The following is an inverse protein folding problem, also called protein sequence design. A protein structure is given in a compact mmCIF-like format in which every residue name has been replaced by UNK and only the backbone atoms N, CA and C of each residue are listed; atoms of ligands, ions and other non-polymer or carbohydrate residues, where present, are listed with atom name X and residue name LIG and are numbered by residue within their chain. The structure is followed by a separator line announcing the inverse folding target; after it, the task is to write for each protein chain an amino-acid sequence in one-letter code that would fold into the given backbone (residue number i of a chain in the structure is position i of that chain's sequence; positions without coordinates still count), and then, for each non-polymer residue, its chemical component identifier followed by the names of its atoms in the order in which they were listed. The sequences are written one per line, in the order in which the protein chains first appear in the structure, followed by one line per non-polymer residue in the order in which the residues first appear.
data_IF_182303062247
#
_entry.id   IF_182303062247
#
_cell.length_a   1.000
_cell.length_b   1.000
_cell.length_c   1.000
_cell.angle_alpha   90.00
_cell.angle_beta   90.00
_cell.angle_gamma   90.00
#
_symmetry.space_group_name_H-M   'P 1'
#
loop_
_entity.id
_entity.type
_entity.pdbx_description
1 polymer ?
#
# COMPACT_ATOMS: atom_id res chain seq x y z
N UNK A 1 1.53 4.83 -12.22
CA UNK A 1 1.88 5.19 -11.25
C UNK A 1 2.98 4.40 -9.82
N UNK A 2 2.95 4.80 -8.70
CA UNK A 2 4.18 4.37 -7.57
C UNK A 2 4.04 2.52 -7.46
N UNK A 3 2.79 2.11 -7.74
CA UNK A 3 3.13 0.69 -7.24
C UNK A 3 3.31 0.25 -8.51
N UNK A 4 3.00 0.53 -9.52
CA UNK A 4 3.02 -0.53 -10.91
C UNK A 4 4.56 -0.21 -11.65
N UNK A 5 5.19 0.53 -10.75
CA UNK A 5 6.58 0.56 -11.05
C UNK A 5 7.50 0.36 -10.18
N UNK A 6 7.02 -0.43 -9.11
CA UNK A 6 7.75 -0.78 -7.59
C UNK A 6 8.31 -2.52 -8.45
N UNK A 7 7.05 -3.31 -8.95
CA UNK A 7 7.27 -4.36 -9.16
C UNK A 7 8.81 -4.96 -9.79
N UNK A 8 8.63 -4.07 -11.36
CA UNK A 8 9.76 -3.69 -12.59
C UNK A 8 10.82 -3.33 -11.82
N UNK A 9 10.95 -2.21 -10.93
CA UNK A 9 12.06 -1.89 -10.40
C UNK A 9 12.51 -2.93 -9.76
N UNK A 10 12.02 -3.82 -8.83
CA UNK A 10 12.64 -5.03 -7.76
C UNK A 10 13.14 -6.00 -8.62
N UNK A 11 12.45 -6.36 -9.66
CA UNK A 11 13.00 -7.37 -10.84
C UNK A 11 14.36 -7.17 -12.16
N UNK A 12 14.23 -5.66 -12.36
CA UNK A 12 15.34 -5.47 -12.98
C UNK A 12 16.85 -5.12 -11.99
N UNK A 13 16.40 -5.15 -10.66
CA UNK A 13 17.26 -4.92 -9.84
C UNK A 13 17.82 -3.27 -9.45
N UNK A 14 16.96 -2.60 -10.10
CA UNK A 14 16.86 -0.61 -9.94
C UNK A 14 17.29 -0.60 -8.55
N UNK A 15 18.20 -0.46 -7.72
CA UNK A 15 18.22 -0.31 -6.50
C UNK A 15 17.88 1.48 -5.83
N UNK A 16 18.55 2.30 -7.08
CA UNK A 16 17.97 3.43 -7.60
C UNK A 16 16.30 4.25 -6.86
N UNK A 17 15.83 3.35 -7.70
CA UNK A 17 14.02 4.09 -7.68
C UNK A 17 13.56 3.40 -6.50
N UNK A 18 14.02 2.24 -6.50
CA UNK A 18 13.86 1.87 -4.41
C UNK A 18 14.23 2.43 -3.51
N UNK A 19 15.39 3.00 -3.30
CA UNK A 19 15.84 3.97 -2.42
C UNK A 19 14.85 5.23 -2.42
N UNK A 20 14.58 5.77 -3.84
CA UNK A 20 13.58 7.33 -3.97
C UNK A 20 12.49 6.47 -3.18
N UNK A 21 11.95 5.54 -3.69
CA UNK A 21 10.79 4.67 -3.13
C UNK A 21 10.36 5.01 -2.18
N UNK A 22 11.31 4.42 -0.85
CA UNK A 22 11.62 4.45 0.53
C UNK A 22 11.43 5.96 1.17
N UNK A 23 12.27 6.68 0.91
CA UNK A 23 13.34 7.84 1.12
C UNK A 23 12.18 9.12 1.28
N UNK A 24 11.61 9.26 -0.34
CA UNK A 24 10.67 10.19 -0.88
C UNK A 24 9.40 9.58 -1.18
N UNK A 25 8.96 8.71 -2.14
CA UNK A 25 7.50 8.17 -2.02
C UNK A 25 6.33 8.06 -0.94
N UNK A 26 7.19 7.07 -0.68
CA UNK A 26 6.30 6.67 0.54
C UNK A 26 5.89 7.63 2.47
N UNK A 27 7.26 8.25 2.28
CA UNK A 27 6.82 9.25 3.12
C UNK A 27 5.83 10.37 2.89
N UNK A 28 6.32 11.04 1.82
CA UNK A 28 4.87 11.84 1.06
C UNK A 28 3.75 11.55 0.90
N UNK A 29 3.50 10.29 0.93
CA UNK A 29 2.54 9.62 0.75
C UNK A 29 1.21 9.26 2.31
N UNK A 30 2.27 9.51 3.16
CA UNK A 30 1.76 9.11 4.43
C UNK A 30 1.13 10.24 4.86
N UNK A 31 2.15 11.41 4.60
CA UNK A 31 2.10 12.88 4.87
C UNK A 31 0.76 13.26 4.23
N UNK A 32 0.78 12.92 2.85
CA UNK A 32 -0.50 13.32 1.92
C UNK A 32 -1.77 12.81 2.71
N UNK A 33 -1.99 11.37 2.98
CA UNK A 33 -2.98 10.61 3.80
C UNK A 33 -2.99 11.32 4.99
N UNK A 34 -2.41 11.50 5.85
CA UNK A 34 -2.61 12.53 7.24
C UNK A 34 -3.50 14.04 6.82
N UNK A 35 -2.80 14.49 5.48
CA UNK A 35 -3.52 16.19 5.35
C UNK A 35 -4.69 15.61 5.14
N UNK A 36 -4.79 14.67 3.96
CA UNK A 36 -6.49 14.44 3.88
C UNK A 36 -7.32 14.01 4.77
N UNK A 37 -6.68 13.24 5.41
CA UNK A 37 -7.38 12.68 6.96
C UNK A 37 -8.39 14.10 7.67
N UNK A 38 -6.99 14.95 7.57
CA UNK A 38 -7.54 16.16 8.48
C UNK A 38 -9.09 16.87 8.03
N UNK A 39 -8.40 17.03 6.82
CA UNK A 39 -9.68 17.78 5.48
C UNK A 39 -11.13 17.01 5.84
N UNK A 40 -11.09 15.51 5.71
CA UNK A 40 -12.30 14.36 5.54
C UNK A 40 -13.22 15.02 6.83
N UNK A 41 -12.01 14.34 8.09
CA UNK A 41 -12.83 15.21 9.57
C UNK A 41 -13.36 15.90 10.04
N UNK A 42 -12.98 17.31 9.29
CA UNK A 42 -13.63 18.71 9.07
C UNK A 42 -14.76 18.83 8.30
N UNK A 43 -14.99 18.04 7.19
CA UNK A 43 -15.94 17.79 5.94
C UNK A 43 -16.86 16.94 6.68
N UNK A 44 -16.08 15.74 7.24
CA UNK A 44 -17.38 14.76 8.13
C UNK A 44 -18.19 15.62 9.31
N UNK A 45 -17.56 16.22 9.90
CA UNK A 45 -17.85 17.32 11.34
C UNK A 45 -18.76 17.86 10.83
N UNK A 46 -18.56 18.54 10.45
CA UNK A 46 -19.70 19.73 9.30
C UNK A 46 -20.84 19.11 9.17
N UNK A 47 -20.98 18.00 8.25
CA UNK A 47 -21.94 17.45 7.53
C UNK A 47 -22.90 16.46 8.10
N UNK A 48 -22.26 16.10 9.01
CA UNK A 48 -22.44 14.57 10.34
C UNK A 48 -22.34 14.53 11.48
N UNK A 49 -23.10 13.93 12.14
CA UNK A 49 -22.81 13.46 13.34
C UNK A 49 -21.51 12.87 13.65
N UNK A 50 -20.63 12.97 14.28
CA UNK A 50 -19.33 12.31 15.16
C UNK A 50 -19.36 10.76 14.92
N UNK A 51 -20.65 9.77 15.03
CA UNK A 51 -20.62 8.59 14.94
C UNK A 51 -20.35 8.03 13.63
N UNK A 52 -19.69 7.32 13.57
CA UNK A 52 -19.34 6.53 11.86
C UNK A 52 -17.74 6.93 11.90
N UNK A 53 -17.04 8.70 12.23
CA UNK A 53 -16.13 8.80 11.96
C UNK A 53 -14.72 7.23 12.42
N UNK A 54 -15.16 6.83 13.41
CA UNK A 54 -14.04 5.91 13.84
C UNK A 54 -14.00 5.07 12.92
N UNK A 55 -14.67 4.71 11.92
CA UNK A 55 -14.60 3.62 10.79
C UNK A 55 -13.41 4.47 9.94
N UNK A 56 -13.70 5.54 9.62
CA UNK A 56 -12.64 5.81 8.89
C UNK A 56 -11.51 6.74 9.11
N UNK A 57 -11.48 6.55 10.66
CA UNK A 57 -10.03 7.11 11.23
C UNK A 57 -9.42 5.26 11.12
N UNK A 58 -9.77 4.56 11.23
CA UNK A 58 -9.16 3.32 11.35
C UNK A 58 -8.79 3.06 9.91
N UNK A 59 -9.51 3.26 9.15
CA UNK A 59 -8.63 2.79 7.68
C UNK A 59 -7.98 3.69 7.31
N UNK A 60 -7.61 5.33 7.54
CA UNK A 60 -6.92 6.03 7.27
C UNK A 60 -5.47 5.70 8.07
N UNK A 61 -5.33 5.25 9.45
CA UNK A 61 -4.63 4.58 10.25
C UNK A 61 -3.70 3.77 9.14
N UNK A 62 -4.41 2.46 9.32
CA UNK A 62 -4.27 1.65 8.13
C UNK A 62 -3.44 1.84 7.15
N UNK A 63 -4.17 2.45 6.01
CA UNK A 63 -3.37 3.25 5.14
C UNK A 63 -1.77 3.47 5.11
N UNK A 64 -1.97 4.68 6.41
CA UNK A 64 -0.53 5.23 6.51
C UNK A 64 0.33 4.71 7.24
N UNK A 65 0.12 3.14 8.29
CA UNK A 65 0.74 2.16 8.72
C UNK A 65 1.02 1.36 7.56
N UNK A 66 0.46 0.87 6.74
CA UNK A 66 1.38 0.41 5.49
C UNK A 66 2.26 1.36 4.73
N UNK A 67 2.12 2.34 4.55
CA UNK A 67 3.07 3.33 3.99
C UNK A 67 4.44 3.19 4.78
N UNK A 68 4.73 2.97 5.71
CA UNK A 68 5.68 2.92 6.91
C UNK A 68 6.32 1.26 6.70
N UNK A 69 5.11 0.49 6.64
CA UNK A 69 6.06 -0.70 6.80
C UNK A 69 6.30 -0.84 5.49
N UNK A 70 5.86 -0.20 4.16
CA UNK A 70 6.46 -0.39 2.90
C UNK A 70 7.97 -0.12 2.86
N UNK A 71 7.90 1.61 3.33
CA UNK A 71 9.11 2.16 3.66
C UNK A 71 10.42 1.27 4.19
N UNK A 72 10.21 0.83 5.01
CA UNK A 72 11.00 -0.14 6.68
C UNK A 72 11.23 -1.50 5.74
N UNK A 73 10.41 -1.95 4.99
CA UNK A 73 11.19 -3.42 4.19
C UNK A 73 11.72 -3.49 3.37
N UNK A 74 11.53 -1.50 1.91
CA UNK A 74 12.43 -1.12 1.12
C UNK A 74 13.84 -1.30 1.81
N UNK A 75 13.94 -0.59 3.03
CA UNK A 75 15.40 -0.01 3.44
C UNK A 75 15.47 -1.60 4.35
N UNK A 76 15.56 -2.21 4.67
CA UNK A 76 15.86 -3.58 4.90
C UNK A 76 16.36 -4.59 3.94
N UNK A 77 15.65 -4.79 2.64
CA UNK A 77 15.98 -5.29 1.41
C UNK A 77 17.22 -4.13 0.86
N UNK A 78 16.97 -2.98 0.71
CA UNK A 78 18.58 -1.72 0.27
C UNK A 78 19.40 -2.14 1.26
N UNK A 79 19.50 -2.50 2.65
CA UNK A 79 20.63 -3.13 3.97
C UNK A 79 21.29 -3.99 3.32
N UNK A 80 20.51 -4.97 3.20
CA UNK A 80 21.02 -6.42 3.31
C UNK A 80 20.51 -7.20 4.28
N UNK A 81 19.52 -6.68 4.50
CA UNK A 81 18.91 -7.43 6.42
C UNK A 81 17.88 -8.11 5.70
N UNK A 82 17.56 -8.03 4.85
CA UNK A 82 16.06 -8.65 3.42
C UNK A 82 17.18 -9.41 2.14
N UNK A 83 17.07 -11.01 2.37
CA UNK A 83 17.51 -11.19 1.37
C UNK A 83 16.65 -11.20 -0.45
N UNK A 84 14.94 -10.90 0.50
CA UNK A 84 14.40 -10.94 -0.89
C UNK A 84 12.76 -9.84 -0.57
N UNK A 85 11.90 -9.52 -1.36
CA UNK A 85 10.77 -8.91 -0.81
C UNK A 85 9.51 -9.74 -1.58
N UNK A 86 9.09 -10.57 -0.79
CA UNK A 86 8.09 -11.71 -1.01
C UNK A 86 6.68 -11.39 -1.59
N UNK A 87 6.35 -10.19 -0.55
CA UNK A 87 5.19 -9.54 -1.46
C UNK A 87 5.35 -8.78 -2.96
N UNK A 88 6.90 -8.73 -3.64
CA UNK A 88 7.05 -7.94 -5.19
C UNK A 88 7.35 -9.56 -6.01
N UNK A 89 7.47 -10.67 -5.24
CA UNK A 89 7.97 -11.87 -6.22
C UNK A 89 6.32 -12.41 -6.34
N UNK A 90 5.12 -12.15 -5.68
CA UNK A 90 4.10 -12.73 -5.98
C UNK A 90 3.52 -11.91 -7.18
N UNK A 91 2.86 -13.03 -8.13
CA UNK A 91 2.17 -12.39 -9.23
C UNK A 91 0.79 -11.71 -8.78
N UNK A 92 0.46 -10.51 -9.67
CA UNK A 92 -0.33 -9.56 -9.25
C UNK A 92 -1.18 -10.04 -10.41
N UNK A 93 -2.34 -10.91 -9.64
CA UNK A 93 -3.70 -11.36 -10.23
C UNK A 93 -4.90 -9.92 -10.40
N UNK A 94 -5.66 -10.38 -11.50
CA UNK A 94 -6.70 -9.37 -12.10
C UNK A 94 -7.68 -9.61 -10.40
N UNK A 95 -7.86 -8.52 -10.06
CA UNK A 95 -9.23 -8.55 -8.87
C UNK A 95 -10.68 -8.49 -9.72
N UNK A 96 -11.16 -9.39 -9.19
CA UNK A 96 -12.55 -9.91 -10.02
C UNK A 96 -13.41 -8.14 -9.57
N UNK A 97 -14.23 -8.06 -10.68
CA UNK A 97 -15.24 -7.42 -10.87
C UNK A 97 -16.65 -7.71 -9.97
N UNK A 98 -16.21 -8.55 -9.77
CA UNK A 98 -17.66 -9.45 -8.37
C UNK A 98 -16.90 -10.78 -7.41
N UNK A 99 -17.35 -10.74 -6.08
CA UNK A 99 -17.13 -10.80 -5.20
C UNK A 99 -16.97 -12.97 -5.53
N UNK A 100 -18.08 -13.20 -6.61
CA UNK A 100 -18.21 -14.33 -6.99
C UNK A 100 -17.04 -15.28 -7.86
N UNK A 101 -16.21 -14.36 -8.45
CA UNK A 101 -15.39 -14.32 -9.45
C UNK A 101 -13.75 -14.53 -8.59
N UNK A 102 -13.84 -13.84 -7.45
CA UNK A 102 -12.94 -14.24 -6.39
C UNK A 102 -12.32 -15.78 -6.56
N UNK A 103 -13.57 -16.63 -5.73
CA UNK A 103 -12.81 -18.14 -5.57
C UNK A 103 -12.47 -19.07 -6.79
N UNK A 104 -13.22 -18.63 -8.12
CA UNK A 104 -12.66 -19.30 -9.49
C UNK A 104 -11.09 -19.32 -9.90
N UNK A 105 -10.93 -17.93 -9.83
CA UNK A 105 -9.33 -17.27 -10.06
C UNK A 105 -8.43 -18.29 -9.00
N UNK A 106 -8.90 -18.32 -7.66
CA UNK A 106 -7.51 -18.86 -6.46
C UNK A 106 -7.65 -20.59 -6.72
N UNK A 107 -8.64 -21.03 -7.30
CA UNK A 107 -8.74 -22.61 -7.66
C UNK A 107 -8.20 -22.40 -9.13
N UNK A 108 -8.04 -21.53 -10.11
CA UNK A 108 -7.25 -21.82 -11.72
C UNK A 108 -5.41 -21.64 -11.14
N UNK A 109 -4.77 -20.86 -10.09
CA UNK A 109 -4.18 -20.03 -10.06
C UNK A 109 -3.43 -21.36 -9.16
N UNK A 110 -4.17 -22.19 -8.75
CA UNK A 110 -3.21 -23.06 -7.65
C UNK A 110 -3.26 -23.07 -6.63
N UNK A 111 -3.54 -21.74 -5.96
CA UNK A 111 -3.31 -21.43 -4.44
C UNK A 111 -4.23 -21.90 -3.31
N UNK A 112 -5.98 -22.59 -3.83
CA UNK A 112 -6.33 -23.56 -3.24
C UNK A 112 -7.25 -24.74 -4.13
#
# INVERSE_FOLDING_TARGET
FLAERLVPAYVNGNKEFLREAADVHFPRLENMLAQMQEIDKKMWQSNRKIFGWCTQDVRYGGMRSRCITAAERLHSYLNGELDNLEELEEPRLNFPCSGFAVYAQYARAGIV
#
